data_IF_464925845660
#
_entry.id   IF_464925845660
#
_cell.length_a   1.000
_cell.length_b   1.000
_cell.length_c   1.000
_cell.angle_alpha   90.00
_cell.angle_beta   90.00
_cell.angle_gamma   90.00
#
_symmetry.space_group_name_H-M   'P 1'
#
loop_
_entity.id
_entity.type
_entity.pdbx_description
1 polymer ?
#
# COMPACT_ATOMS: atom_id res chain seq x y z
N UNK A 1 57.13 -22.45 -6.88
CA UNK A 1 55.36 -22.24 -7.00
C UNK A 1 55.20 -22.66 -5.51
N UNK A 2 55.07 -21.55 -4.55
CA UNK A 2 54.61 -22.39 -3.20
C UNK A 2 53.08 -22.86 -3.02
N UNK A 3 53.52 -23.91 -2.38
CA UNK A 3 51.84 -24.92 -2.45
C UNK A 3 51.16 -23.68 -1.15
N UNK A 4 50.31 -23.51 -1.75
CA UNK A 4 48.70 -22.89 -0.87
C UNK A 4 48.89 -23.67 0.59
N UNK A 5 49.20 -23.22 1.36
CA UNK A 5 48.40 -23.95 2.72
C UNK A 5 47.42 -23.64 2.64
N UNK A 6 46.70 -25.14 2.69
CA UNK A 6 45.27 -24.80 3.20
C UNK A 6 45.42 -25.07 4.86
N UNK A 7 44.25 -24.16 5.48
CA UNK A 7 44.11 -23.77 7.01
C UNK A 7 42.82 -23.98 7.24
N UNK A 8 42.82 -25.65 7.96
CA UNK A 8 41.34 -26.24 8.14
C UNK A 8 41.22 -25.55 9.25
N UNK A 9 39.71 -24.49 9.44
CA UNK A 9 39.87 -23.84 10.76
C UNK A 9 38.30 -24.79 10.91
N UNK A 10 37.91 -25.66 11.03
CA UNK A 10 36.42 -26.35 11.13
C UNK A 10 36.49 -25.99 13.46
N UNK A 11 35.25 -26.04 13.33
CA UNK A 11 35.42 -26.15 14.42
C UNK A 11 34.23 -27.47 15.28
N UNK A 12 34.61 -28.46 15.89
CA UNK A 12 33.82 -29.67 16.47
C UNK A 12 32.55 -29.21 16.74
N UNK A 13 31.54 -30.06 16.69
CA UNK A 13 30.44 -29.85 16.94
C UNK A 13 29.81 -31.49 17.58
N UNK A 14 29.33 -31.18 18.84
CA UNK A 14 28.65 -32.28 19.72
C UNK A 14 27.94 -32.83 19.33
N UNK A 15 27.65 -34.03 19.10
CA UNK A 15 26.38 -34.67 18.43
C UNK A 15 25.18 -34.62 19.95
N UNK A 16 25.42 -33.80 20.26
CA UNK A 16 23.79 -34.11 21.79
C UNK A 16 22.50 -33.94 21.41
N UNK A 17 22.12 -32.60 20.36
CA UNK A 17 20.68 -33.23 20.30
C UNK A 17 20.78 -33.24 18.36
N UNK A 18 19.39 -33.33 18.14
CA UNK A 18 18.93 -33.32 16.46
C UNK A 18 19.25 -32.62 15.70
N UNK A 19 19.79 -31.44 16.02
CA UNK A 19 19.80 -30.12 15.40
C UNK A 19 21.90 -30.34 15.09
N UNK A 20 22.30 -30.67 16.42
CA UNK A 20 23.92 -30.83 16.31
C UNK A 20 23.80 -32.29 15.43
N UNK A 21 23.45 -33.13 15.41
CA UNK A 21 23.31 -34.22 14.94
C UNK A 21 23.67 -33.93 13.60
N UNK A 22 22.76 -33.58 12.78
CA UNK A 22 22.35 -32.92 11.59
C UNK A 22 23.59 -31.86 11.08
N UNK A 23 23.83 -31.35 11.56
CA UNK A 23 25.15 -30.25 11.71
C UNK A 23 26.77 -30.93 11.38
N UNK A 24 26.93 -31.71 12.62
CA UNK A 24 27.48 -32.84 12.71
C UNK A 24 28.13 -33.73 11.40
N UNK A 25 26.70 -34.27 10.95
CA UNK A 25 27.18 -35.40 9.39
C UNK A 25 26.96 -34.11 8.64
N UNK A 26 26.49 -32.74 8.20
CA UNK A 26 26.72 -31.92 7.36
C UNK A 26 28.09 -31.75 7.46
N UNK A 27 29.56 -31.71 8.66
CA UNK A 27 30.56 -31.11 8.88
C UNK A 27 31.52 -32.34 7.76
N UNK A 28 31.13 -33.43 8.72
CA UNK A 28 31.72 -34.56 8.53
C UNK A 28 31.71 -35.52 7.08
N UNK A 29 30.33 -35.19 6.33
CA UNK A 29 29.61 -35.33 5.36
C UNK A 29 29.60 -36.77 5.26
N UNK A 30 28.63 -37.13 6.57
CA UNK A 30 28.66 -38.46 6.97
C UNK A 30 26.93 -38.81 6.08
N UNK A 31 26.84 -39.60 6.13
CA UNK A 31 25.03 -40.16 5.86
C UNK A 31 24.55 -41.21 6.78
N UNK A 32 24.11 -40.86 7.19
CA UNK A 32 23.37 -42.00 8.60
C UNK A 32 21.36 -42.25 8.28
N UNK A 33 21.26 -41.96 6.75
CA UNK A 33 20.23 -42.45 6.45
C UNK A 33 19.98 -43.92 6.12
N UNK A 34 19.02 -44.28 7.21
CA UNK A 34 18.61 -45.98 6.90
C UNK A 34 17.80 -46.28 5.65
N UNK A 35 17.98 -46.33 4.35
CA UNK A 35 17.18 -46.50 3.57
C UNK A 35 17.19 -48.57 3.84
N UNK A 36 16.00 -48.55 3.80
CA UNK A 36 15.27 -50.07 4.38
C UNK A 36 15.15 -50.87 3.01
N UNK A 37 16.50 -51.00 2.66
CA UNK A 37 16.58 -52.03 1.35
C UNK A 37 16.97 -53.81 1.57
N UNK A 38 17.43 -54.45 2.75
CA UNK A 38 17.19 -55.41 3.34
C UNK A 38 16.42 -55.87 4.41
N UNK A 39 15.98 -57.25 3.99
CA UNK A 39 15.04 -57.77 5.45
C UNK A 39 15.51 -57.56 6.74
N UNK A 40 16.58 -58.03 7.37
CA UNK A 40 17.14 -57.14 8.59
C UNK A 40 17.28 -55.62 8.60
N UNK A 41 17.21 -54.52 7.94
CA UNK A 41 17.37 -53.44 7.77
C UNK A 41 16.03 -52.62 8.29
N UNK A 42 14.98 -54.16 7.85
CA UNK A 42 13.71 -53.28 8.01
C UNK A 42 13.00 -54.08 9.25
N UNK A 43 13.54 -54.90 9.92
CA UNK A 43 12.84 -55.58 11.06
C UNK A 43 13.39 -54.76 12.52
N UNK A 44 14.20 -54.04 11.96
CA UNK A 44 15.25 -53.06 13.92
C UNK A 44 15.29 -51.74 13.13
N UNK A 45 15.07 -51.14 14.23
CA UNK A 45 15.09 -49.60 14.17
C UNK A 45 16.37 -49.11 14.95
N UNK A 46 16.96 -49.87 15.66
CA UNK A 46 18.07 -49.90 17.11
C UNK A 46 19.55 -49.18 15.77
N UNK A 47 19.90 -49.57 14.63
CA UNK A 47 20.40 -48.83 14.06
C UNK A 47 20.23 -47.11 13.85
N UNK A 48 19.12 -46.98 14.35
CA UNK A 48 19.14 -45.57 14.00
C UNK A 48 19.47 -44.67 14.92
N UNK A 49 19.88 -43.45 15.15
CA UNK A 49 20.12 -42.97 15.89
C UNK A 49 18.77 -42.53 16.85
N UNK A 50 19.42 -42.29 18.61
CA UNK A 50 17.64 -42.46 19.70
C UNK A 50 17.89 -40.99 19.94
N UNK A 51 16.86 -40.59 19.86
CA UNK A 51 16.20 -39.48 20.12
C UNK A 51 15.37 -39.35 21.01
N UNK A 52 16.01 -37.88 21.93
CA UNK A 52 15.83 -37.86 23.02
C UNK A 52 14.23 -37.54 22.82
N UNK A 53 12.97 -37.85 23.96
CA UNK A 53 11.49 -37.23 23.34
C UNK A 53 11.69 -35.58 24.28
N UNK A 54 12.32 -35.21 24.94
CA UNK A 54 12.67 -33.84 25.18
C UNK A 54 13.11 -32.92 24.76
N UNK A 55 14.18 -33.36 23.15
CA UNK A 55 14.87 -32.55 22.15
C UNK A 55 13.63 -31.72 21.90
N UNK A 56 14.00 -29.99 21.64
CA UNK A 56 13.34 -28.98 20.95
C UNK A 56 13.89 -27.94 20.03
N UNK A 57 15.01 -28.70 19.49
CA UNK A 57 16.28 -28.08 19.00
C UNK A 57 16.03 -28.17 17.64
N UNK A 58 14.78 -28.70 16.74
CA UNK A 58 14.40 -28.78 14.95
C UNK A 58 12.73 -29.48 15.86
N UNK A 59 12.05 -28.11 15.62
CA UNK A 59 10.44 -28.66 15.80
C UNK A 59 9.51 -28.05 14.10
N UNK A 60 8.52 -28.84 14.41
CA UNK A 60 7.46 -29.00 13.00
C UNK A 60 6.55 -28.36 13.42
N UNK A 61 5.83 -27.13 12.94
CA UNK A 61 4.47 -26.83 13.37
C UNK A 61 3.20 -26.43 12.17
N UNK A 62 2.56 -27.25 12.45
CA UNK A 62 1.59 -27.40 11.43
C UNK A 62 0.32 -26.43 11.77
N UNK A 63 -0.31 -25.29 10.61
CA UNK A 63 -1.17 -24.10 11.31
C UNK A 63 -1.91 -24.06 10.17
N UNK A 64 -3.28 -23.74 10.41
CA UNK A 64 -4.22 -23.72 9.52
C UNK A 64 -4.84 -22.31 8.75
N UNK A 65 -3.24 -21.07 9.24
CA UNK A 65 -3.62 -19.64 8.72
C UNK A 65 -2.14 -19.07 9.33
N UNK A 66 -1.84 -18.30 8.52
CA UNK A 66 -0.78 -17.28 8.86
C UNK A 66 -0.43 -16.61 9.88
N UNK A 67 -2.10 -16.28 10.35
CA UNK A 67 -2.35 -14.95 11.73
C UNK A 67 -1.98 -16.42 13.02
N UNK A 68 -2.55 -18.11 12.50
CA UNK A 68 -2.28 -18.65 14.19
C UNK A 68 -0.86 -19.40 13.65
N UNK A 69 -0.32 -18.73 12.45
CA UNK A 69 1.45 -19.45 12.59
C UNK A 69 2.12 -18.65 13.67
N UNK A 70 1.73 -17.32 13.43
CA UNK A 70 2.47 -15.81 13.62
C UNK A 70 2.05 -15.96 15.39
N UNK A 71 0.91 -16.36 15.71
CA UNK A 71 0.44 -16.57 17.18
C UNK A 71 0.81 -17.64 18.09
N UNK A 72 1.38 -19.15 17.31
CA UNK A 72 2.06 -20.46 17.51
C UNK A 72 3.47 -20.08 17.86
N UNK A 73 3.91 -19.08 17.00
CA UNK A 73 5.51 -18.38 16.91
C UNK A 73 5.61 -17.49 18.21
N UNK A 74 4.71 -16.86 18.18
CA UNK A 74 4.91 -16.05 19.35
C UNK A 74 4.76 -16.48 21.14
N UNK A 75 3.78 -17.26 21.13
CA UNK A 75 3.74 -18.43 22.31
C UNK A 75 5.35 -19.06 22.23
N UNK A 76 5.43 -20.07 21.35
CA UNK A 76 6.76 -20.62 21.25
C UNK A 76 7.81 -20.02 21.75
N UNK A 77 8.31 -18.90 21.31
CA UNK A 77 9.08 -17.90 21.29
C UNK A 77 8.93 -17.71 22.90
N UNK A 78 8.19 -17.27 23.45
CA UNK A 78 7.76 -16.08 24.86
C UNK A 78 8.21 -17.99 25.67
N UNK A 79 8.02 -18.92 25.82
CA UNK A 79 8.84 -20.72 26.34
C UNK A 79 9.97 -20.39 26.06
N UNK A 80 10.67 -20.42 24.86
CA UNK A 80 11.90 -20.80 24.88
C UNK A 80 12.58 -19.67 25.84
N UNK A 81 12.59 -18.19 25.49
CA UNK A 81 12.98 -17.09 26.55
C UNK A 81 12.64 -17.36 27.61
N UNK A 82 11.55 -17.70 28.20
CA UNK A 82 11.13 -18.42 29.81
C UNK A 82 12.05 -19.49 30.24
N UNK A 83 12.35 -20.54 29.51
CA UNK A 83 13.46 -22.05 29.71
C UNK A 83 14.70 -21.36 29.95
N UNK A 84 14.90 -20.28 29.14
CA UNK A 84 16.71 -20.31 28.71
C UNK A 84 17.04 -18.64 29.16
N UNK A 85 17.46 -18.15 30.30
CA UNK A 85 17.44 -16.84 30.46
C UNK A 85 18.55 -16.02 29.44
N UNK A 86 19.90 -16.96 29.37
CA UNK A 86 20.89 -16.51 28.37
C UNK A 86 20.41 -16.27 26.47
N UNK A 87 19.08 -16.67 26.39
CA UNK A 87 18.42 -16.07 25.02
C UNK A 87 17.69 -14.57 24.96
N UNK A 88 18.40 -14.20 24.07
CA UNK A 88 17.87 -12.40 24.24
C UNK A 88 16.72 -12.59 22.67
N UNK A 89 16.01 -11.29 22.87
CA UNK A 89 15.36 -11.51 21.38
C UNK A 89 16.77 -11.28 19.91
N UNK A 90 17.19 -10.95 20.40
CA UNK A 90 18.68 -10.34 18.96
C UNK A 90 19.12 -11.31 18.24
N UNK A 91 18.89 -13.10 19.43
CA UNK A 91 19.13 -14.11 19.00
C UNK A 91 18.24 -14.61 17.85
N UNK A 92 17.31 -14.13 18.14
CA UNK A 92 16.87 -15.12 17.01
C UNK A 92 16.09 -14.28 16.06
N UNK A 93 15.78 -15.22 14.55
CA UNK A 93 16.12 -14.71 13.63
C UNK A 93 14.22 -15.30 12.54
N UNK A 94 13.52 -14.47 12.59
CA UNK A 94 12.87 -15.16 11.73
C UNK A 94 12.24 -14.83 10.16
N UNK A 95 12.16 -15.75 8.96
CA UNK A 95 12.54 -15.91 7.86
C UNK A 95 10.88 -15.99 7.04
N UNK A 96 10.50 -15.68 6.47
CA UNK A 96 9.34 -15.83 5.74
C UNK A 96 9.50 -15.79 3.97
N UNK A 97 8.53 -16.39 2.87
CA UNK A 97 8.99 -16.10 1.72
C UNK A 97 8.61 -14.82 1.34
N UNK A 98 7.55 -14.00 2.11
CA UNK A 98 6.91 -12.83 1.79
C UNK A 98 6.43 -12.11 3.02
N UNK A 99 7.20 -11.33 3.06
CA UNK A 99 7.05 -10.48 4.17
C UNK A 99 5.69 -9.66 4.34
N UNK A 100 6.03 -8.94 3.22
CA UNK A 100 4.64 -8.03 2.99
C UNK A 100 3.17 -8.34 3.09
N UNK A 101 3.05 -10.04 2.56
CA UNK A 101 1.75 -10.55 3.22
C UNK A 101 1.56 -11.04 4.80
N UNK A 102 2.69 -11.11 5.33
CA UNK A 102 2.94 -11.57 6.95
C UNK A 102 2.70 -10.44 7.60
N UNK A 103 3.28 -9.03 7.45
CA UNK A 103 3.77 -7.82 7.79
C UNK A 103 1.99 -7.54 9.04
N UNK A 104 0.84 -7.66 8.38
CA UNK A 104 -0.54 -7.45 8.99
C UNK A 104 -0.77 -8.16 10.34
N UNK A 105 -0.54 -9.90 9.78
CA UNK A 105 -0.23 -10.58 11.30
C UNK A 105 0.25 -10.79 12.06
N UNK A 106 1.76 -10.17 12.66
CA UNK A 106 3.48 -9.99 12.84
C UNK A 106 2.56 -8.63 13.86
N UNK A 107 2.12 -7.57 12.97
CA UNK A 107 2.24 -6.33 13.87
C UNK A 107 1.21 -6.58 14.82
N UNK A 108 -0.04 -7.36 14.60
CA UNK A 108 -1.41 -7.76 15.16
C UNK A 108 -0.68 -8.80 16.55
N UNK A 109 -0.53 -9.95 16.08
CA UNK A 109 -0.15 -10.30 17.15
C UNK A 109 1.21 -9.71 18.21
N UNK A 110 2.29 -9.13 17.60
CA UNK A 110 3.55 -9.14 18.16
C UNK A 110 3.53 -7.47 18.64
N UNK A 111 2.58 -6.02 17.87
CA UNK A 111 2.19 -4.95 18.39
C UNK A 111 1.12 -4.85 19.49
N UNK A 112 0.13 -6.20 19.35
CA UNK A 112 -1.00 -5.61 20.44
C UNK A 112 -0.75 -6.24 21.93
N UNK A 113 0.58 -7.25 22.27
CA UNK A 113 0.74 -7.99 23.31
C UNK A 113 1.04 -7.22 24.18
N UNK A 114 0.05 -7.64 25.49
CA UNK A 114 0.12 -6.76 26.88
C UNK A 114 1.57 -7.06 27.42
N UNK A 115 1.71 -6.16 28.48
CA UNK A 115 2.92 -5.51 28.99
C UNK A 115 3.91 -7.46 29.56
N UNK A 116 3.20 -8.43 29.84
CA UNK A 116 3.86 -9.35 30.74
C UNK A 116 4.21 -10.12 29.42
N UNK A 117 3.70 -10.28 27.88
CA UNK A 117 3.83 -10.64 27.01
C UNK A 117 4.36 -10.09 25.42
N UNK A 118 4.89 -8.93 26.25
CA UNK A 118 5.83 -8.41 24.99
C UNK A 118 6.72 -8.94 24.61
N UNK A 119 7.06 -8.99 23.24
CA UNK A 119 8.27 -9.08 22.70
C UNK A 119 8.88 -7.99 21.49
N UNK A 120 10.09 -7.75 21.90
CA UNK A 120 10.83 -6.43 20.70
C UNK A 120 10.92 -7.32 19.56
N UNK A 121 10.52 -6.61 19.00
CA UNK A 121 10.77 -7.16 16.95
C UNK A 121 11.01 -6.28 15.87
N UNK A 122 11.47 -6.25 14.88
CA UNK A 122 12.13 -5.85 13.94
C UNK A 122 11.74 -6.03 12.47
N UNK A 123 10.82 -5.85 11.80
CA UNK A 123 10.48 -6.08 10.29
C UNK A 123 11.65 -5.44 9.43
N UNK A 124 11.92 -6.59 8.34
CA UNK A 124 13.35 -6.31 7.51
C UNK A 124 12.46 -5.93 6.42
N UNK A 125 13.13 -5.49 5.06
CA UNK A 125 13.04 -5.90 4.04
C UNK A 125 11.35 -4.93 2.99
N UNK A 126 11.13 -4.12 3.66
CA UNK A 126 9.81 -3.45 3.34
C UNK A 126 10.03 -2.32 2.43
N UNK A 127 10.92 -2.76 1.85
CA UNK A 127 11.74 -0.70 1.15
C UNK A 127 11.10 -0.95 -0.65
N UNK A 128 10.62 -2.33 -0.56
CA UNK A 128 9.89 -2.42 -2.12
C UNK A 128 8.46 -1.70 -2.17
N UNK A 129 7.74 -2.32 -1.05
CA UNK A 129 5.93 -1.58 -1.63
C UNK A 129 5.80 -0.23 -0.83
N UNK A 130 6.63 0.00 0.27
CA UNK A 130 6.89 1.52 0.70
C UNK A 130 6.74 2.43 -0.61
N UNK A 131 7.97 2.06 -1.23
CA UNK A 131 8.43 2.97 -2.26
C UNK A 131 7.07 3.05 -3.69
N UNK A 132 6.76 1.71 -4.06
CA UNK A 132 5.76 1.48 -5.19
C UNK A 132 4.42 2.92 -4.21
N UNK A 133 3.93 2.49 -3.12
CA UNK A 133 2.65 3.30 -3.21
C UNK A 133 2.52 4.62 -2.60
N UNK A 134 4.31 5.08 -2.58
CA UNK A 134 4.58 6.70 -2.64
C UNK A 134 4.40 7.21 -3.87
N UNK A 135 4.72 6.20 -5.10
CA UNK A 135 4.91 6.81 -6.30
C UNK A 135 3.26 6.82 -6.93
N UNK A 136 2.25 5.83 -6.59
CA UNK A 136 0.83 5.38 -7.43
C UNK A 136 0.37 6.65 -7.61
N UNK A 137 0.08 7.95 -6.75
CA UNK A 137 -0.12 8.74 -7.04
C UNK A 137 0.06 9.33 -8.40
N UNK A 138 1.64 9.62 -8.57
CA UNK A 138 2.40 10.00 -9.98
C UNK A 138 1.86 9.28 -11.03
N UNK A 139 2.07 7.86 -10.55
CA UNK A 139 1.64 7.16 -11.76
C UNK A 139 0.53 7.41 -12.21
N UNK A 140 -0.59 7.45 -11.84
CA UNK A 140 -2.16 8.03 -11.78
C UNK A 140 -2.27 8.79 -12.25
N UNK A 141 -1.10 10.40 -12.27
CA UNK A 141 -0.74 11.52 -12.65
C UNK A 141 -0.46 11.49 -14.28
N UNK A 142 0.27 10.23 -14.20
CA UNK A 142 1.47 10.01 -16.00
C UNK A 142 -0.25 9.28 -16.62
N UNK A 143 -0.98 8.62 -16.11
CA UNK A 143 -2.24 7.93 -17.01
C UNK A 143 -3.23 9.14 -17.45
N UNK A 144 -3.08 10.01 -16.76
CA UNK A 144 -4.31 11.04 -16.90
C UNK A 144 -4.60 11.27 -18.87
N UNK A 145 -3.78 11.52 -19.71
CA UNK A 145 -4.06 11.69 -21.08
C UNK A 145 -4.93 10.67 -21.79
N UNK A 146 -4.54 9.10 -21.06
CA UNK A 146 -5.93 8.50 -21.47
C UNK A 146 -6.60 7.92 -20.32
N UNK A 147 -7.21 9.06 -19.34
CA UNK A 147 -8.10 8.98 -18.23
C UNK A 147 -8.78 9.17 -18.87
N UNK A 148 -10.68 8.74 -18.40
CA UNK A 148 -11.93 9.07 -18.80
C UNK A 148 -12.46 10.36 -17.24
N UNK A 149 -11.44 10.57 -17.16
CA UNK A 149 -11.54 11.60 -15.71
C UNK A 149 -12.71 11.24 -14.59
N UNK A 150 -12.83 9.94 -14.64
CA UNK A 150 -14.12 9.93 -13.32
C UNK A 150 -13.90 10.27 -11.94
N UNK A 151 -15.53 10.78 -11.81
CA UNK A 151 -15.26 11.57 -10.37
C UNK A 151 -14.39 10.39 -8.97
N UNK A 152 -14.66 9.35 -9.20
CA UNK A 152 -13.91 9.16 -8.10
C UNK A 152 -12.26 9.06 -8.43
N UNK A 153 -11.65 8.93 -9.80
CA UNK A 153 -10.47 9.38 -10.11
C UNK A 153 -9.69 10.21 -9.93
N UNK A 154 -10.20 11.72 -10.09
CA UNK A 154 -10.06 12.38 -9.66
C UNK A 154 -9.99 12.77 -7.77
N UNK A 155 -10.72 12.34 -7.77
CA UNK A 155 -11.52 12.67 -5.97
C UNK A 155 -10.45 11.82 -4.96
N UNK A 156 -10.10 10.83 -5.81
CA UNK A 156 -8.88 9.76 -5.35
C UNK A 156 -7.31 10.36 -5.24
N UNK A 157 -7.20 11.02 -6.37
CA UNK A 157 -6.23 11.84 -6.72
C UNK A 157 -6.26 13.32 -5.33
N UNK A 158 -6.98 13.94 -4.66
CA UNK A 158 -7.32 14.40 -3.87
C UNK A 158 -7.30 14.09 -2.52
N UNK A 159 -7.33 12.73 -2.75
CA UNK A 159 -7.15 11.50 -0.90
C UNK A 159 -5.93 11.87 -0.60
N UNK A 160 -5.24 12.64 -1.64
CA UNK A 160 -3.43 12.20 -1.44
C UNK A 160 -3.08 13.89 -0.75
N UNK A 161 -2.62 13.97 0.38
CA UNK A 161 -2.27 15.33 1.57
C UNK A 161 -1.09 15.46 0.69
N UNK A 162 -0.12 15.22 -0.07
CA UNK A 162 0.61 16.10 -0.73
C UNK A 162 -0.27 17.26 -1.75
N UNK A 163 -1.08 16.40 -2.91
CA UNK A 163 -1.78 17.34 -4.14
C UNK A 163 -3.28 18.35 -2.71
N UNK A 164 -3.38 17.55 -2.40
CA UNK A 164 -4.62 18.47 -1.49
C UNK A 164 -3.94 19.79 -0.97
N UNK A 165 -2.80 19.32 -0.32
CA UNK A 165 -2.36 20.85 -0.19
C UNK A 165 -1.68 21.73 -0.74
N UNK A 166 -1.59 21.24 -2.14
CA UNK A 166 -1.40 22.39 -3.37
C UNK A 166 -2.46 23.37 -3.73
N UNK A 167 -3.58 21.89 -3.52
CA UNK A 167 -4.89 23.09 -3.54
C UNK A 167 -5.29 23.56 -2.71
N UNK A 168 -4.92 23.63 -1.50
CA UNK A 168 -5.57 24.18 -0.42
C UNK A 168 -6.63 23.76 0.03
N UNK A 169 -6.80 22.31 0.07
CA UNK A 169 -8.13 21.69 0.25
C UNK A 169 -7.61 21.10 1.87
N UNK A 170 -8.47 21.39 2.42
CA UNK A 170 -8.18 20.17 3.80
C UNK A 170 -9.03 19.16 3.67
N UNK A 171 -8.88 18.19 5.02
CA UNK A 171 -9.75 16.73 4.89
C UNK A 171 -11.51 17.16 4.50
N UNK A 172 -12.39 18.45 5.30
CA UNK A 172 -13.32 18.65 5.38
C UNK A 172 -14.12 19.27 4.30
N UNK A 173 -13.08 19.88 3.48
CA UNK A 173 -13.16 20.43 2.33
C UNK A 173 -13.06 19.29 0.96
N UNK A 174 -12.49 17.83 1.65
CA UNK A 174 -12.81 16.92 0.43
C UNK A 174 -14.05 16.27 0.68
N UNK A 175 -14.32 16.01 1.86
CA UNK A 175 -16.00 15.33 1.77
C UNK A 175 -17.18 16.54 1.46
N UNK A 176 -16.79 17.36 1.26
CA UNK A 176 -17.73 18.68 0.76
C UNK A 176 -17.95 18.61 -0.86
N UNK A 177 -16.41 18.90 -1.26
CA UNK A 177 -16.34 18.35 -2.83
C UNK A 177 -16.94 16.97 -3.23
N UNK A 178 -16.50 16.08 -2.26
CA UNK A 178 -16.95 14.56 -2.81
C UNK A 178 -18.84 14.73 -3.35
N UNK A 179 -19.61 15.35 -2.35
CA UNK A 179 -20.39 15.51 -1.76
C UNK A 179 -21.46 16.12 -3.20
N UNK A 180 -20.91 17.76 -3.43
CA UNK A 180 -21.22 18.48 -4.36
C UNK A 180 -20.76 17.98 -5.83
N UNK A 181 -19.48 17.31 -5.46
CA UNK A 181 -19.37 16.48 -7.08
C UNK A 181 -20.57 15.58 -7.41
N UNK A 182 -20.61 14.73 -6.56
CA UNK A 182 -22.23 13.66 -6.84
C UNK A 182 -23.35 14.65 -7.19
N UNK A 183 -23.85 15.35 -6.32
CA UNK A 183 -25.04 16.69 -6.51
C UNK A 183 -24.86 16.87 -8.09
N UNK A 184 -24.44 17.33 -8.59
CA UNK A 184 -24.08 18.64 -9.28
C UNK A 184 -23.81 17.90 -10.47
N UNK A 185 -24.05 16.32 -10.50
CA UNK A 185 -24.22 15.77 -11.82
C UNK A 185 -23.13 15.05 -12.57
N UNK A 186 -21.59 15.47 -11.86
CA UNK A 186 -20.37 15.30 -12.52
C UNK A 186 -20.76 13.79 -12.67
N UNK A 187 -20.12 12.96 -13.51
CA UNK A 187 -20.32 11.33 -13.62
C UNK A 187 -18.51 11.19 -14.55
N UNK A 188 -17.97 12.21 -15.27
CA UNK A 188 -16.56 11.78 -16.21
C UNK A 188 -16.28 12.65 -17.29
N UNK A 189 -14.79 13.29 -17.61
CA UNK A 189 -14.88 13.72 -18.82
C UNK A 189 -14.44 15.39 -18.42
N UNK A 190 -13.65 15.62 -18.46
CA UNK A 190 -13.25 17.49 -18.07
C UNK A 190 -14.13 18.15 -19.02
N UNK A 191 -14.82 17.56 -20.28
CA UNK A 191 -15.67 18.40 -21.43
C UNK A 191 -15.65 17.79 -22.10
N UNK A 192 -16.37 18.34 -23.41
CA UNK A 192 -17.05 18.25 -24.51
C UNK A 192 -15.93 17.65 -25.19
N UNK A 193 -14.77 18.38 -25.39
CA UNK A 193 -13.50 18.28 -26.00
C UNK A 193 -13.15 16.84 -25.95
N UNK A 194 -12.55 16.43 -24.69
CA UNK A 194 -11.85 15.14 -23.77
C UNK A 194 -13.08 14.41 -24.49
N UNK A 195 -14.58 14.16 -24.32
CA UNK A 195 -15.69 13.03 -24.39
C UNK A 195 -15.24 12.75 -25.84
N UNK A 196 -15.08 14.14 -27.32
CA UNK A 196 -14.71 13.70 -28.39
C UNK A 196 -13.42 12.54 -28.70
N UNK A 197 -12.24 13.00 -28.06
CA UNK A 197 -11.08 12.61 -28.35
C UNK A 197 -11.08 11.03 -28.00
N UNK A 198 -11.84 10.55 -27.34
CA UNK A 198 -12.65 9.16 -26.89
C UNK A 198 -13.65 9.10 -27.97
N UNK A 199 -14.21 9.55 -28.67
CA UNK A 199 -14.64 9.06 -30.12
C UNK A 199 -16.26 8.20 -29.35
N UNK A 200 -16.97 9.29 -28.39
CA UNK A 200 -18.05 9.37 -27.58
C UNK A 200 -18.83 10.69 -28.01
N UNK A 201 -20.37 10.45 -27.84
CA UNK A 201 -20.99 11.46 -28.47
C UNK A 201 -21.09 12.55 -27.15
N UNK A 202 -20.68 14.05 -27.54
CA UNK A 202 -20.51 14.84 -26.48
C UNK A 202 -22.17 15.49 -26.29
N UNK A 203 -22.28 15.10 -24.55
CA UNK A 203 -23.77 15.45 -24.57
C UNK A 203 -23.86 16.76 -23.86
N UNK A 204 -22.75 17.05 -23.54
CA UNK A 204 -22.87 18.72 -22.86
C UNK A 204 -23.20 18.37 -21.53
N UNK A 205 -23.15 17.41 -20.85
CA UNK A 205 -23.98 16.93 -19.70
C UNK A 205 -22.98 16.04 -19.03
N UNK A 206 -22.79 15.97 -17.42
CA UNK A 206 -22.15 15.23 -16.20
C UNK A 206 -20.55 15.21 -16.88
N UNK A 207 -19.99 16.27 -17.26
CA UNK A 207 -19.11 16.72 -17.78
C UNK A 207 -18.62 17.36 -16.20
N UNK A 208 -16.81 17.51 -15.60
CA UNK A 208 -16.30 18.32 -15.02
C UNK A 208 -16.87 19.85 -15.18
N UNK A 209 -16.75 20.30 -16.31
CA UNK A 209 -17.28 21.34 -16.80
C UNK A 209 -18.35 22.32 -16.73
N UNK A 210 -19.16 20.63 -16.93
CA UNK A 210 -20.93 21.11 -16.30
C UNK A 210 -21.18 21.20 -15.13
N UNK A 211 -20.52 20.12 -13.98
CA UNK A 211 -20.90 20.34 -12.86
C UNK A 211 -20.24 21.92 -11.71
N UNK A 212 -19.63 21.81 -12.51
CA UNK A 212 -18.47 23.20 -12.26
C UNK A 212 -19.49 24.36 -12.49
N UNK A 213 -19.60 24.56 -13.80
CA UNK A 213 -20.71 25.52 -14.05
C UNK A 213 -22.46 25.80 -12.71
N UNK A 214 -22.59 24.40 -13.19
CA UNK A 214 -23.48 24.49 -12.03
C UNK A 214 -23.40 25.20 -10.84
N UNK A 215 -22.52 24.19 -9.64
CA UNK A 215 -22.15 24.88 -8.62
C UNK A 215 -21.49 26.87 -9.12
N UNK A 216 -20.79 26.96 -9.87
CA UNK A 216 -20.68 28.86 -9.87
C UNK A 216 -21.75 29.24 -10.24
N UNK A 217 -22.76 28.52 -11.14
CA UNK A 217 -24.48 29.51 -11.32
C UNK A 217 -25.25 29.16 -10.36
N UNK A 218 -24.81 28.29 -9.08
CA UNK A 218 -25.55 28.38 -7.68
C UNK A 218 -25.27 29.58 -6.86
N UNK A 219 -24.15 30.12 -7.17
CA UNK A 219 -23.37 31.05 -6.43
C UNK A 219 -24.07 32.52 -6.75
N UNK A 220 -24.42 32.67 -8.00
CA UNK A 220 -24.55 33.77 -8.63
C UNK A 220 -25.78 33.60 -8.57
N UNK A 221 -26.80 33.07 -8.95
CA UNK A 221 -28.06 32.99 -8.85
C UNK A 221 -28.96 31.88 -8.18
N UNK A 222 -30.13 31.74 -7.40
CA UNK A 222 -30.83 30.76 -7.47
C UNK A 222 -31.42 29.63 -8.12
N UNK A 223 -31.83 28.82 -7.94
CA UNK A 223 -32.45 27.92 -9.01
C UNK A 223 -33.61 28.13 -9.71
N UNK A 224 -34.37 28.93 -8.76
CA UNK A 224 -36.03 29.18 -8.80
C UNK A 224 -35.97 30.53 -10.06
N UNK A 225 -34.65 30.81 -10.20
CA UNK A 225 -34.61 31.87 -11.50
C UNK A 225 -34.45 31.41 -12.97
N UNK A 226 -34.97 30.15 -12.52
CA UNK A 226 -34.59 29.42 -13.84
C UNK A 226 -33.09 29.31 -14.20
N UNK A 227 -33.16 28.34 -15.79
CA UNK A 227 -31.91 27.94 -16.02
C UNK A 227 -31.33 28.64 -16.91
N UNK A 228 -29.94 29.00 -17.11
CA UNK A 228 -28.80 29.88 -17.68
C UNK A 228 -28.34 28.65 -18.85
N UNK A 229 -28.50 29.22 -19.99
CA UNK A 229 -28.09 28.24 -21.23
C UNK A 229 -28.37 26.91 -20.97
N UNK A 230 -29.29 26.42 -20.86
CA UNK A 230 -29.74 25.15 -20.57
C UNK A 230 -29.35 24.15 -19.34
N UNK A 231 -28.48 24.72 -18.55
CA UNK A 231 -28.12 24.82 -17.31
C UNK A 231 -28.53 25.36 -16.12
N UNK A 232 -28.97 24.36 -15.02
CA UNK A 232 -29.72 24.61 -14.04
C UNK A 232 -28.60 25.01 -12.57
N UNK A 233 -28.58 25.98 -11.90
CA UNK A 233 -28.03 26.64 -10.72
C UNK A 233 -28.11 25.16 -9.72
N UNK A 234 -27.21 24.96 -8.47
CA UNK A 234 -26.94 24.28 -7.46
C UNK A 234 -26.96 24.80 -6.48
N UNK A 235 -28.01 25.17 -5.61
CA UNK A 235 -27.99 26.03 -4.57
C UNK A 235 -27.19 25.93 -3.70
N UNK A 236 -26.88 24.50 -3.45
CA UNK A 236 -25.96 24.43 -1.76
C UNK A 236 -24.50 24.40 -1.99
N UNK A 237 -24.37 24.90 -3.23
CA UNK A 237 -22.65 25.23 -3.41
C UNK A 237 -22.81 27.12 -2.18
N UNK A 238 -23.87 27.83 -2.48
CA UNK A 238 -24.14 29.09 -2.43
C UNK A 238 -23.58 29.46 -0.73
N UNK A 239 -24.04 28.60 0.32
CA UNK A 239 -23.87 28.49 1.52
C UNK A 239 -22.04 28.52 1.90
N UNK A 240 -21.09 28.18 1.10
CA UNK A 240 -19.72 28.16 1.68
C UNK A 240 -18.54 28.50 1.31
N UNK A 241 -18.85 28.77 -0.26
CA UNK A 241 -18.01 29.24 -0.71
C UNK A 241 -17.25 30.29 -0.82
N UNK A 242 -17.63 30.86 0.39
CA UNK A 242 -17.25 31.96 1.24
C UNK A 242 -15.42 31.80 1.75
N UNK A 243 -15.30 30.44 2.17
CA UNK A 243 -14.01 29.94 2.73
C UNK A 243 -13.42 29.01 1.72
N UNK A 244 -14.12 28.40 1.01
CA UNK A 244 -13.15 27.40 0.15
C UNK A 244 -13.31 27.61 -1.73
N UNK A 245 -14.35 29.14 -1.82
CA UNK A 245 -14.34 29.32 -3.10
C UNK A 245 -13.01 30.56 -3.10
N UNK A 246 -12.26 30.71 -2.45
CA UNK A 246 -10.78 30.98 -3.00
C UNK A 246 -9.85 30.03 -2.98
N UNK A 247 -10.26 28.56 -3.29
CA UNK A 247 -9.70 27.07 -3.54
C UNK A 247 -10.01 27.19 -5.56
N UNK A 248 -11.27 27.16 -5.14
CA UNK A 248 -12.21 27.43 -6.40
C UNK A 248 -11.83 28.58 -7.94
N UNK A 249 -11.84 29.70 -6.91
CA UNK A 249 -11.47 30.90 -7.65
C UNK A 249 -9.91 30.63 -7.91
N UNK A 250 -8.88 30.54 -7.02
CA UNK A 250 -7.47 30.43 -7.69
C UNK A 250 -7.54 29.64 -8.80
N UNK A 251 -7.74 28.59 -9.18
CA UNK A 251 -7.64 27.94 -10.70
C UNK A 251 -8.37 27.94 -11.51
N UNK A 252 -9.59 28.70 -11.32
CA UNK A 252 -10.71 29.30 -12.42
C UNK A 252 -10.35 31.12 -11.87
N UNK A 253 -9.06 31.67 -12.03
CA UNK A 253 -8.63 33.32 -12.06
C UNK A 253 -9.99 34.12 -11.95
N UNK A 254 -10.60 34.83 -11.02
CA UNK A 254 -10.51 36.52 -11.08
C UNK A 254 -11.84 36.97 -11.78
N UNK A 255 -12.89 37.19 -11.83
CA UNK A 255 -14.05 37.27 -12.50
C UNK A 255 -14.20 38.68 -11.76
N UNK A 256 -13.89 39.63 -12.76
CA UNK A 256 -15.05 41.17 -12.92
C UNK A 256 -14.61 41.40 -13.98
N UNK A 257 -15.66 42.06 -14.69
CA UNK A 257 -16.90 41.31 -15.39
C UNK A 257 -16.22 41.36 -16.95
N UNK A 258 -16.71 40.44 -17.97
CA UNK A 258 -16.42 39.96 -19.12
C UNK A 258 -16.76 41.80 -19.98
N UNK A 259 -15.61 42.31 -20.65
CA UNK A 259 -15.89 43.17 -21.74
C UNK A 259 -14.41 42.91 -22.33
N UNK A 260 -14.09 42.71 -23.57
CA UNK A 260 -12.99 42.75 -24.32
C UNK A 260 -11.72 42.12 -24.20
N UNK A 261 -11.52 41.13 -24.87
CA UNK A 261 -10.06 40.72 -25.29
C UNK A 261 -9.95 39.71 -25.06
N UNK A 262 -9.52 39.48 -26.85
CA UNK A 262 -9.23 38.10 -27.39
C UNK A 262 -7.79 37.06 -27.10
N UNK A 263 -7.27 37.73 -26.06
CA UNK A 263 -6.17 37.08 -25.77
C UNK A 263 -6.12 35.98 -25.06
N UNK A 264 -7.13 36.03 -24.05
CA UNK A 264 -7.72 34.81 -22.94
C UNK A 264 -8.13 33.69 -23.45
N UNK A 265 -7.87 33.35 -24.66
CA UNK A 265 -8.56 31.77 -24.70
C UNK A 265 -7.27 31.17 -24.41
N UNK A 266 -6.40 31.38 -24.20
CA UNK A 266 -5.53 30.50 -23.08
C UNK A 266 -5.16 30.14 -22.15
N UNK A 267 -6.19 30.71 -21.57
CA UNK A 267 -6.10 30.15 -19.99
C UNK A 267 -6.54 29.17 -19.49
N UNK A 268 -7.87 29.00 -20.10
CA UNK A 268 -8.97 27.88 -19.78
C UNK A 268 -7.98 26.31 -20.09
N UNK A 269 -7.68 26.24 -21.39
CA UNK A 269 -6.88 25.47 -21.81
C UNK A 269 -5.54 25.00 -20.53
N UNK A 270 -5.20 25.98 -19.99
CA UNK A 270 -4.28 25.82 -19.04
C UNK A 270 -4.08 24.88 -18.03
N UNK A 271 -5.35 24.83 -17.21
CA UNK A 271 -6.05 24.52 -16.34
C UNK A 271 -6.05 22.46 -16.68
N UNK A 272 -5.96 22.26 -17.97
CA UNK A 272 -6.15 20.68 -18.29
C UNK A 272 -4.43 20.64 -18.86
N UNK A 273 -3.77 21.23 -19.30
CA UNK A 273 -2.50 21.45 -19.50
C UNK A 273 -1.73 21.43 -18.54
N UNK A 274 -1.07 20.78 -17.85
CA UNK A 274 0.16 20.44 -16.76
C UNK A 274 0.96 19.57 -16.84
N UNK A 275 1.21 18.95 -17.79
CA UNK A 275 2.34 18.43 -17.78
C UNK A 275 3.04 18.96 -18.81
N UNK A 276 4.77 19.38 -18.90
CA UNK A 276 5.44 19.60 -20.25
C UNK A 276 6.10 18.71 -21.09
N UNK A 277 5.61 18.93 -22.08
CA UNK A 277 6.70 17.11 -23.10
C UNK A 277 8.20 18.38 -22.79
N UNK A 278 9.12 17.32 -22.13
CA UNK A 278 10.52 17.53 -22.88
C UNK A 278 10.89 16.75 -24.32
N UNK A 279 11.18 17.52 -24.85
CA UNK A 279 11.51 17.62 -26.16
C UNK A 279 10.56 16.89 -27.46
#
# INVERSE_FOLDING_TARGET
MEAVQEVDAFVEIPADSLLHAIQHDMLELEDHALIGTTPETLERSDNKRQLDPQDRSISLHACHSPQREVEVLHDRLLTMLAEDPQLTARDIIVMVADIDSYTPYIQAVFGNAPAGRYLPFAISDRKAVRRILRYKPFISLLDLPQSRFTSEQVLALLDVPALAARFSIQEEGLSLLRHWTGESGVRWGLDDDNVRELDLPATGQHTWRFGLTRMLLGYAMDSNAGDWQGVLPYDESSGLVGRTGRAIGRSAGTTQPLAANPQRRAAVSRMVAAVPPTA
#
